data_IF_149119310938
#
_entry.id   IF_149119310938
#
_cell.length_a   1.000
_cell.length_b   1.000
_cell.length_c   1.000
_cell.angle_alpha   90.00
_cell.angle_beta   90.00
_cell.angle_gamma   90.00
#
_symmetry.space_group_name_H-M   'P 1'
#
loop_
_entity.id
_entity.type
_entity.pdbx_description
1 polymer ?
#
# COMPACT_ATOMS: atom_id res chain seq x y z
N UNK A 1 15.13 -6.09 5.27
CA UNK A 1 15.02 -6.84 3.94
C UNK A 1 14.68 -6.05 2.68
N UNK A 2 15.65 -6.52 1.74
CA UNK A 2 15.96 -5.91 0.38
C UNK A 2 14.48 -5.94 -0.46
N UNK A 3 13.59 -5.20 -0.32
CA UNK A 3 12.18 -5.10 -1.46
C UNK A 3 12.56 -6.19 -2.80
N UNK A 4 13.38 -6.15 -3.25
CA UNK A 4 14.22 -6.88 -4.38
C UNK A 4 13.81 -8.43 -4.16
N UNK A 5 13.72 -8.70 -2.85
CA UNK A 5 13.85 -10.38 -2.52
C UNK A 5 12.30 -10.82 -2.02
N UNK A 6 11.42 -10.11 -2.01
CA UNK A 6 10.06 -10.53 -1.32
C UNK A 6 9.40 -11.05 -2.37
N UNK A 7 9.02 -12.45 -2.04
CA UNK A 7 8.32 -13.13 -2.95
C UNK A 7 7.03 -12.98 -2.69
N UNK A 8 6.29 -13.02 -4.05
CA UNK A 8 4.44 -12.39 -3.41
C UNK A 8 3.99 -14.07 -2.85
N UNK A 9 3.10 -13.60 -1.37
CA UNK A 9 2.13 -15.23 -1.36
C UNK A 9 1.27 -15.26 -1.56
N UNK A 10 0.70 -16.16 -2.95
CA UNK A 10 -0.47 -16.52 -3.24
C UNK A 10 -1.62 -16.44 -2.30
N UNK A 11 -1.45 -17.54 -1.36
CA UNK A 11 -2.41 -17.54 -0.05
C UNK A 11 -2.71 -16.12 0.63
N UNK A 12 -2.65 -15.03 0.52
CA UNK A 12 -2.74 -13.67 0.75
C UNK A 12 -3.28 -12.81 -0.50
N UNK A 13 -2.86 -13.20 -1.62
CA UNK A 13 -3.83 -12.70 -2.61
C UNK A 13 -2.67 -11.76 -3.15
N UNK A 14 -1.53 -11.60 -2.85
CA UNK A 14 -0.39 -10.33 -3.02
C UNK A 14 -0.07 -10.33 -4.75
N UNK A 15 -0.36 -9.35 -5.24
CA UNK A 15 -0.50 -8.72 -6.10
C UNK A 15 0.52 -7.49 -6.40
N UNK A 16 1.81 -7.17 -5.73
CA UNK A 16 2.38 -5.98 -6.23
C UNK A 16 1.96 -4.94 -6.97
N UNK A 17 1.55 -3.19 -6.45
CA UNK A 17 1.53 -2.58 -7.98
C UNK A 17 2.92 -2.05 -8.29
N UNK A 18 3.03 -1.87 -9.31
CA UNK A 18 4.34 -1.15 -9.88
C UNK A 18 3.97 -0.17 -10.86
N UNK A 19 2.94 0.21 -11.56
CA UNK A 19 2.67 0.82 -12.45
C UNK A 19 2.89 2.45 -11.41
N UNK A 20 3.12 3.50 -11.67
CA UNK A 20 3.03 4.79 -11.18
C UNK A 20 1.70 5.62 -11.90
N UNK A 21 1.67 5.37 -13.16
CA UNK A 21 0.18 5.71 -14.01
C UNK A 21 -0.92 5.38 -12.84
N UNK A 22 -1.26 4.16 -12.66
CA UNK A 22 -2.34 3.26 -12.07
C UNK A 22 -2.20 3.94 -10.82
N UNK A 23 -1.15 4.24 -9.42
CA UNK A 23 -1.01 4.65 -8.50
C UNK A 23 -1.52 5.95 -8.34
N UNK A 24 -1.06 6.89 -9.50
CA UNK A 24 -1.18 8.33 -9.15
C UNK A 24 -3.20 8.62 -9.65
N UNK A 25 -3.55 7.43 -10.46
CA UNK A 25 -5.41 7.97 -10.83
C UNK A 25 -5.91 7.17 -9.56
N UNK A 26 -5.47 5.94 -8.53
CA UNK A 26 -5.94 5.76 -7.37
C UNK A 26 -6.13 6.46 -6.51
N UNK A 27 -4.98 7.25 -6.32
CA UNK A 27 -5.13 8.40 -5.17
C UNK A 27 -5.88 9.91 -5.96
N UNK A 28 -5.81 9.89 -7.09
CA UNK A 28 -6.69 11.22 -7.90
C UNK A 28 -8.49 11.07 -7.60
N UNK A 29 -8.89 9.32 -7.71
CA UNK A 29 -10.15 8.80 -7.77
C UNK A 29 -10.61 8.85 -6.39
N UNK A 30 -9.93 8.89 -5.30
CA UNK A 30 -10.20 9.40 -4.27
C UNK A 30 -11.08 10.77 -3.45
N UNK A 31 -12.01 10.32 -2.69
CA UNK A 31 -13.42 11.51 -2.49
C UNK A 31 -12.24 12.48 -1.64
N UNK A 32 -12.76 13.56 -1.94
CA UNK A 32 -12.02 14.72 -1.13
C UNK A 32 -13.25 15.11 0.31
N UNK A 33 -12.71 14.32 1.11
CA UNK A 33 -12.91 14.21 2.74
C UNK A 33 -12.05 14.41 3.59
N UNK A 34 -12.31 14.96 5.30
CA UNK A 34 -11.30 15.03 6.00
C UNK A 34 -11.22 13.58 6.93
N UNK A 35 -11.80 13.09 6.39
CA UNK A 35 -11.86 11.82 7.17
C UNK A 35 -10.30 11.51 7.02
N UNK A 36 -9.63 9.92 7.94
CA UNK A 36 -8.52 9.28 7.98
C UNK A 36 -8.74 8.61 7.26
N UNK A 37 -7.47 8.26 6.52
CA UNK A 37 -7.32 6.97 5.59
C UNK A 37 -6.85 5.62 6.04
N UNK A 38 -7.66 4.60 5.72
CA UNK A 38 -7.41 3.09 6.45
C UNK A 38 -7.00 2.15 5.15
N UNK A 39 -6.05 1.60 4.87
CA UNK A 39 -5.16 1.15 3.70
C UNK A 39 -5.12 -0.69 4.41
N UNK A 40 -6.23 -1.37 3.53
CA UNK A 40 -5.80 -2.76 3.86
C UNK A 40 -5.28 -3.53 2.95
N UNK A 41 -4.01 -4.26 3.26
CA UNK A 41 -3.05 -4.57 2.51
C UNK A 41 -2.30 -4.16 2.09
N UNK A 42 -1.38 -3.42 2.85
CA UNK A 42 -0.57 -2.08 2.23
C UNK A 42 0.85 -2.67 1.34
N UNK A 43 0.70 -3.94 1.63
CA UNK A 43 2.00 -4.95 0.84
C UNK A 43 3.58 -4.22 1.25
N UNK A 44 4.09 -3.73 0.10
CA UNK A 44 5.13 -2.96 -0.03
C UNK A 44 5.64 -1.80 0.41
N UNK A 45 3.95 -1.08 0.55
CA UNK A 45 3.98 0.36 0.50
C UNK A 45 4.10 0.92 -0.87
N UNK A 46 3.70 0.20 -2.33
CA UNK A 46 3.61 1.03 -3.29
C UNK A 46 2.89 2.16 -3.00
N UNK A 47 1.36 1.74 -2.67
CA UNK A 47 0.37 2.92 -2.42
C UNK A 47 0.23 3.54 -1.48
N UNK A 48 1.04 2.81 0.14
CA UNK A 48 0.97 3.75 0.96
C UNK A 48 1.99 4.77 0.88
N UNK A 49 2.96 5.42 0.16
CA UNK A 49 4.05 6.03 -0.04
C UNK A 49 3.23 7.44 -0.74
N UNK A 50 2.45 7.19 -1.79
CA UNK A 50 1.72 8.77 -1.79
C UNK A 50 0.63 8.80 -0.86
N UNK A 51 -0.49 7.83 -0.61
CA UNK A 51 -1.38 7.94 0.82
C UNK A 51 -1.10 9.23 1.48
N UNK A 52 0.09 8.88 2.46
CA UNK A 52 1.07 9.54 3.47
C UNK A 52 0.92 11.27 2.94
N UNK A 53 1.28 11.74 1.65
CA UNK A 53 1.90 12.95 1.52
C UNK A 53 0.05 13.73 1.58
N UNK A 54 -0.93 12.74 1.34
CA UNK A 54 -2.31 13.59 1.31
C UNK A 54 -2.65 13.26 2.79
N UNK A 55 -3.00 12.64 3.47
CA UNK A 55 -3.36 12.44 4.75
C UNK A 55 -2.62 11.22 5.82
N UNK A 56 -3.05 11.99 6.93
CA UNK A 56 -3.08 10.44 8.12
C UNK A 56 -3.45 9.27 7.35
N UNK A 57 -2.54 7.85 7.16
CA UNK A 57 -3.20 6.84 7.09
C UNK A 57 -3.19 5.44 8.44
N UNK A 58 -3.64 5.29 8.70
CA UNK A 58 -3.43 4.04 9.38
C UNK A 58 -3.67 2.48 8.28
N UNK A 59 -3.08 1.36 8.23
CA UNK A 59 -2.64 0.87 7.39
C UNK A 59 -2.78 -0.85 8.16
N UNK A 60 -3.54 -1.45 7.55
CA UNK A 60 -3.71 -3.31 8.18
C UNK A 60 -2.99 -4.22 7.43
N UNK A 61 -1.90 -4.85 7.72
CA UNK A 61 -1.09 -6.29 7.07
C UNK A 61 -1.59 -7.32 7.69
N UNK A 62 -1.77 -8.30 6.80
CA UNK A 62 -1.65 -9.70 7.74
C UNK A 62 -0.45 -10.47 7.52
N UNK A 63 0.55 -10.56 6.07
CA UNK A 63 1.92 -10.95 6.17
C UNK A 63 2.58 -10.30 7.12
N UNK A 64 2.77 -10.77 8.63
CA UNK A 64 3.95 -10.19 9.32
C UNK A 64 5.50 -10.15 8.47
N UNK A 65 5.74 -10.63 7.78
CA UNK A 65 7.31 -10.76 6.91
C UNK A 65 7.20 -9.53 6.38
N UNK A 66 6.11 -8.70 5.60
CA UNK A 66 6.18 -7.59 5.07
C UNK A 66 6.05 -6.17 6.03
N UNK A 67 5.12 -6.41 7.29
CA UNK A 67 5.23 -5.69 8.43
C UNK A 67 6.56 -4.90 8.44
N UNK A 68 7.82 -6.01 8.63
CA UNK A 68 8.95 -5.28 8.69
C UNK A 68 9.41 -4.03 7.90
N UNK A 69 8.79 -4.14 6.76
CA UNK A 69 9.01 -3.57 5.60
C UNK A 69 8.45 -2.53 5.73
N UNK A 70 7.79 -1.92 6.45
CA UNK A 70 6.57 -0.62 6.25
C UNK A 70 6.93 0.26 7.31
#
# INVERSE_FOLDING_TARGET
MNKNSVIAKKKFGQNFLKDEAVLRKIVEAMPNSDNKIVEIGPGLGDLTKYLVDVKSVEAFEVDTDLCKLL
#
